data_IF_540551313960
#
_entry.id   IF_540551313960
#
_cell.length_a   1.000
_cell.length_b   1.000
_cell.length_c   1.000
_cell.angle_alpha   90.00
_cell.angle_beta   90.00
_cell.angle_gamma   90.00
#
_symmetry.space_group_name_H-M   'P 1'
#
loop_
_entity.id
_entity.type
_entity.pdbx_description
1 polymer ?
#
# COMPACT_ATOMS: atom_id res chain seq x y z
N UNK A 1 6.65 5.49 -22.68
CA UNK A 1 6.97 4.27 -22.88
C UNK A 1 4.90 3.71 -22.77
N UNK A 2 5.31 3.13 -21.30
CA UNK A 2 4.37 2.23 -21.08
C UNK A 2 2.90 2.51 -21.52
N UNK A 3 2.77 4.40 -20.73
CA UNK A 3 1.26 5.38 -20.59
C UNK A 3 0.84 5.42 -22.19
N UNK A 4 2.12 6.07 -23.31
CA UNK A 4 2.54 6.38 -24.69
C UNK A 4 2.21 5.64 -25.24
N UNK A 5 3.22 4.69 -25.68
CA UNK A 5 3.20 3.38 -26.62
C UNK A 5 1.85 2.28 -26.61
N UNK A 6 2.03 1.95 -25.04
CA UNK A 6 1.09 1.20 -24.75
C UNK A 6 -0.29 1.54 -23.97
N UNK A 7 -0.73 2.83 -24.06
CA UNK A 7 -1.71 3.10 -23.25
C UNK A 7 -2.41 2.81 -22.45
N UNK A 8 -1.41 2.47 -21.43
CA UNK A 8 -1.83 2.08 -19.82
C UNK A 8 -2.48 2.45 -19.25
N UNK A 9 -3.06 2.44 -18.42
CA UNK A 9 -3.98 3.55 -17.51
C UNK A 9 -3.44 3.66 -16.05
N UNK A 10 -2.85 1.98 -15.42
CA UNK A 10 -2.07 2.46 -14.34
C UNK A 10 -0.34 1.29 -14.24
N UNK A 11 0.18 1.85 -13.31
CA UNK A 11 1.23 0.74 -13.05
C UNK A 11 1.41 0.11 -11.44
N UNK A 12 1.27 -0.99 -11.85
CA UNK A 12 1.52 -1.84 -9.98
C UNK A 12 3.41 -1.61 -9.97
N UNK A 13 3.76 -1.26 -9.36
CA UNK A 13 5.21 -1.04 -8.75
C UNK A 13 5.48 -2.68 -7.96
N UNK A 14 6.25 -3.41 -8.06
CA UNK A 14 6.32 -4.35 -7.17
C UNK A 14 7.27 -4.10 -6.19
N UNK A 15 7.76 -4.78 -4.96
CA UNK A 15 8.01 -4.64 -4.07
C UNK A 15 9.01 -2.86 -3.81
N UNK A 16 8.46 -2.34 -3.84
CA UNK A 16 8.99 -0.88 -3.78
C UNK A 16 10.02 -0.30 -2.66
N UNK A 17 9.63 -1.02 -1.51
CA UNK A 17 10.94 -0.92 -0.33
C UNK A 17 12.38 -1.91 -0.54
N UNK A 18 11.85 -2.97 -1.60
CA UNK A 18 13.60 -3.25 -1.71
C UNK A 18 14.18 -2.35 -2.88
N UNK A 19 13.67 -1.21 -3.25
CA UNK A 19 14.42 -0.18 -4.23
C UNK A 19 15.30 0.71 -3.48
N UNK A 20 16.70 0.69 -3.51
CA UNK A 20 17.39 0.98 -3.04
C UNK A 20 17.71 2.80 -3.01
N UNK A 21 17.93 3.28 -3.10
CA UNK A 21 18.07 4.89 -3.81
C UNK A 21 18.52 5.60 -2.81
N UNK A 22 19.35 6.16 -2.93
CA UNK A 22 20.25 6.77 -2.20
C UNK A 22 21.13 8.38 -2.53
N UNK A 23 19.97 8.44 -3.74
CA UNK A 23 20.05 10.17 -4.23
C UNK A 23 19.48 11.42 -4.29
N UNK A 24 19.93 12.46 -3.79
CA UNK A 24 19.08 13.39 -3.82
C UNK A 24 17.82 13.70 -3.64
N UNK A 25 17.61 12.96 -5.40
CA UNK A 25 15.83 12.52 -5.74
C UNK A 25 15.39 11.22 -5.69
N UNK A 26 14.51 10.49 -4.86
CA UNK A 26 14.77 9.42 -5.50
C UNK A 26 14.36 9.05 -6.37
N UNK A 27 14.18 7.58 -6.81
CA UNK A 27 13.54 7.10 -8.23
C UNK A 27 12.04 7.44 -8.53
N UNK A 28 11.69 7.05 -7.50
CA UNK A 28 10.18 7.18 -6.97
C UNK A 28 9.50 8.58 -7.48
N UNK A 29 10.29 9.36 -7.10
CA UNK A 29 9.79 10.58 -7.38
C UNK A 29 10.20 11.09 -8.43
N UNK A 30 11.11 10.70 -9.44
CA UNK A 30 11.28 10.53 -10.42
C UNK A 30 9.89 10.13 -11.45
N UNK A 31 10.01 8.87 -11.21
CA UNK A 31 8.55 8.49 -11.90
C UNK A 31 7.19 9.47 -11.50
N UNK A 32 7.20 9.65 -10.54
CA UNK A 32 5.76 10.57 -10.31
C UNK A 32 5.71 11.35 -11.17
N UNK A 33 7.25 12.66 -10.55
CA UNK A 33 7.55 13.70 -12.04
C UNK A 33 6.96 13.05 -13.22
N UNK A 34 7.68 12.24 -13.87
CA UNK A 34 7.85 12.16 -15.58
C UNK A 34 5.78 11.39 -15.50
N UNK A 35 5.45 10.80 -14.68
CA UNK A 35 3.58 10.19 -14.66
C UNK A 35 2.93 11.58 -15.17
N UNK A 36 3.46 12.61 -14.24
CA UNK A 36 2.71 14.06 -14.16
C UNK A 36 3.20 14.83 -15.50
N UNK A 37 3.93 14.36 -16.04
CA UNK A 37 4.39 14.95 -16.98
C UNK A 37 3.68 14.71 -18.16
N UNK A 38 3.29 13.23 -17.92
CA UNK A 38 2.33 12.79 -18.95
C UNK A 38 1.04 12.53 -19.35
N UNK A 39 1.10 12.88 -17.65
CA UNK A 39 -0.60 13.57 -17.59
C UNK A 39 -0.97 14.36 -18.11
N UNK A 40 -0.32 15.41 -18.10
CA UNK A 40 -0.14 16.87 -18.46
C UNK A 40 0.04 17.02 -20.06
N UNK A 41 0.66 15.65 -20.80
CA UNK A 41 0.70 16.05 -21.83
C UNK A 41 -0.77 15.52 -23.01
N UNK A 42 -1.12 14.91 -21.99
CA UNK A 42 -1.88 13.08 -22.77
C UNK A 42 -3.38 13.88 -22.58
N UNK A 43 -3.93 14.70 -20.94
CA UNK A 43 -4.96 14.96 -20.39
C UNK A 43 -5.81 13.75 -19.70
N UNK A 44 -5.13 12.79 -20.00
CA UNK A 44 -6.14 11.45 -19.44
C UNK A 44 -5.39 11.07 -17.66
N UNK A 45 -5.85 11.24 -17.07
CA UNK A 45 -5.04 10.04 -15.87
C UNK A 45 -4.88 9.22 -16.09
N UNK A 46 -3.50 8.85 -15.29
CA UNK A 46 -2.59 7.81 -15.02
C UNK A 46 -2.73 7.41 -13.53
N UNK A 47 -2.54 6.52 -12.86
CA UNK A 47 -2.20 5.57 -11.52
C UNK A 47 -1.18 4.82 -11.12
N UNK A 48 -0.16 5.30 -10.53
CA UNK A 48 0.71 4.33 -9.54
C UNK A 48 0.09 4.23 -8.48
N UNK A 49 0.61 2.38 -8.25
CA UNK A 49 -0.02 1.67 -7.00
C UNK A 49 1.31 0.81 -6.51
N UNK A 50 1.41 0.63 -5.45
CA UNK A 50 2.68 0.07 -5.13
C UNK A 50 2.37 -0.73 -4.07
N UNK A 51 3.30 -1.57 -4.33
CA UNK A 51 3.46 -2.94 -2.74
C UNK A 51 4.79 -2.54 -2.12
N UNK A 52 4.37 -2.13 -0.75
CA UNK A 52 4.99 -1.84 0.26
C UNK A 52 4.98 -2.50 1.68
N UNK A 53 6.08 -3.74 1.72
CA UNK A 53 5.88 -4.21 3.30
C UNK A 53 7.16 -3.33 4.43
N UNK A 54 6.73 -2.27 4.36
CA UNK A 54 7.44 -1.11 5.45
C UNK A 54 6.09 -0.28 6.54
N UNK A 55 4.83 -0.76 5.89
CA UNK A 55 4.02 0.75 6.45
C UNK A 55 4.10 1.47 6.56
N UNK A 56 5.29 2.64 5.71
CA UNK A 56 5.53 3.75 5.56
C UNK A 56 4.66 4.61 4.73
N UNK A 57 3.57 5.64 5.35
CA UNK A 57 3.38 6.54 5.31
C UNK A 57 3.47 7.50 3.77
N UNK A 58 5.05 7.53 3.82
CA UNK A 58 6.00 8.52 2.85
C UNK A 58 5.32 7.69 1.59
N UNK A 59 5.25 6.70 1.01
CA UNK A 59 4.71 5.96 -0.11
C UNK A 59 3.43 6.85 -0.63
N UNK A 60 2.88 7.35 0.00
CA UNK A 60 1.83 7.75 -0.21
C UNK A 60 1.50 9.47 0.09
N UNK A 61 2.58 9.83 0.99
CA UNK A 61 2.74 11.07 0.87
C UNK A 61 2.78 12.45 -0.02
N UNK A 62 2.33 13.49 -0.13
CA UNK A 62 2.61 14.61 -1.42
C UNK A 62 4.05 15.22 -1.15
N UNK A 63 4.51 15.23 -2.70
CA UNK A 63 6.11 15.62 -2.66
C UNK A 63 6.00 16.76 -1.75
N UNK A 64 5.37 17.43 -1.57
CA UNK A 64 5.42 18.99 -0.80
C UNK A 64 6.08 18.14 0.76
N UNK A 65 5.47 17.09 1.50
CA UNK A 65 5.84 16.29 2.58
C UNK A 65 7.36 15.67 2.50
N UNK A 66 8.10 15.06 1.75
CA UNK A 66 9.21 14.79 1.49
C UNK A 66 8.36 13.25 1.13
N UNK A 67 7.07 13.46 0.86
CA UNK A 67 6.79 11.67 -0.12
C UNK A 67 7.11 11.31 -0.85
N UNK A 68 6.59 10.27 -1.69
CA UNK A 68 6.53 10.07 -2.94
C UNK A 68 5.03 10.04 -3.96
N UNK A 69 4.54 10.41 -3.32
CA UNK A 69 3.15 10.74 -4.07
C UNK A 69 2.61 9.54 -4.96
N UNK A 70 2.47 8.45 -4.62
CA UNK A 70 1.86 7.19 -5.14
C UNK A 70 0.14 7.43 -4.74
N UNK A 71 -0.44 6.36 -5.71
CA UNK A 71 -1.95 6.94 -5.86
C UNK A 71 -2.58 5.83 -4.84
N UNK A 72 -2.16 4.97 -4.67
CA UNK A 72 -2.66 3.68 -3.87
C UNK A 72 -1.37 2.94 -3.39
N UNK A 73 -1.18 1.95 -2.25
CA UNK A 73 -0.71 1.41 -1.67
C UNK A 73 -1.30 -0.36 -0.90
N UNK A 74 -0.65 -1.45 -1.75
CA UNK A 74 -1.61 -2.64 -1.18
C UNK A 74 -0.84 -2.60 0.37
N UNK A 75 -2.45 -3.11 0.66
CA UNK A 75 -2.40 -3.03 2.75
C UNK A 75 -2.65 -5.16 2.65
N UNK A 76 -1.26 -5.09 3.06
CA UNK A 76 -1.35 -7.08 3.13
C UNK A 76 -1.83 -7.03 4.79
N UNK A 77 -1.89 -5.88 5.59
CA UNK A 77 -1.95 -6.68 6.95
C UNK A 77 -3.68 -6.83 7.19
N UNK A 78 -4.49 -6.17 6.22
CA UNK A 78 -5.87 -6.53 6.09
C UNK A 78 -6.24 -8.00 5.71
N UNK A 79 -5.13 -8.06 5.00
CA UNK A 79 -5.27 -9.44 4.65
C UNK A 79 -4.67 -10.10 5.32
N UNK A 80 -3.64 -10.36 5.90
CA UNK A 80 -3.11 -11.29 7.24
C UNK A 80 -4.44 -11.44 8.73
N UNK A 81 -4.79 -10.28 9.04
CA UNK A 81 -5.84 -10.03 9.74
C UNK A 81 -7.29 -10.74 9.55
N UNK A 82 -7.68 -10.66 8.25
CA UNK A 82 -8.62 -11.46 8.14
C UNK A 82 -8.15 -13.01 7.83
N UNK A 83 -7.42 -13.58 7.37
CA UNK A 83 -6.77 -14.96 7.43
C UNK A 83 -6.74 -15.73 8.64
N UNK A 84 -6.28 -14.30 9.86
CA UNK A 84 -6.27 -15.28 11.14
C UNK A 84 -7.82 -15.13 11.90
N UNK A 85 -8.52 -14.26 11.30
CA UNK A 85 -9.97 -14.21 11.77
C UNK A 85 -10.78 -15.31 11.12
N UNK A 86 -10.69 -15.82 10.07
CA UNK A 86 -10.85 -16.69 9.34
C UNK A 86 -10.68 -18.52 10.10
N UNK A 87 -9.85 -17.99 11.01
CA UNK A 87 -9.09 -19.43 11.52
C UNK A 87 -7.87 -20.32 10.61
N UNK A 88 -7.30 -19.31 10.10
CA UNK A 88 -6.15 -20.30 9.30
C UNK A 88 -4.88 -20.21 10.42
N UNK A 89 -4.12 -21.22 10.26
CA UNK A 89 -3.42 -21.48 10.76
C UNK A 89 -2.19 -19.89 10.72
N UNK A 90 -1.98 -19.71 12.09
CA UNK A 90 -0.82 -18.73 12.77
C UNK A 90 0.56 -18.98 12.48
N UNK A 91 1.04 -18.82 11.17
CA UNK A 91 2.62 -19.05 10.52
C UNK A 91 3.19 -18.24 10.44
N UNK A 92 4.52 -18.10 10.59
CA UNK A 92 5.59 -17.03 10.23
C UNK A 92 4.88 -15.78 10.81
N UNK A 93 4.94 -14.33 9.76
CA UNK A 93 4.31 -13.43 10.19
C UNK A 93 2.92 -13.35 10.25
N UNK A 94 2.16 -14.34 9.66
CA UNK A 94 0.32 -14.63 10.89
C UNK A 94 0.85 -14.69 12.36
N UNK A 95 1.43 -15.36 13.16
CA UNK A 95 1.66 -15.26 14.23
C UNK A 95 0.84 -14.10 15.19
N UNK A 96 1.88 -12.70 14.71
CA UNK A 96 1.47 -11.56 15.44
C UNK A 96 -0.13 -10.91 15.23
N UNK A 97 -0.64 -11.58 14.47
CA UNK A 97 -2.45 -10.75 14.47
C UNK A 97 -3.38 -11.91 15.21
N UNK A 98 -4.12 -11.24 15.68
CA UNK A 98 -5.00 -11.42 16.96
C UNK A 98 -6.62 -11.37 15.68
N UNK A 99 -6.64 -11.61 14.84
CA UNK A 99 -7.83 -12.01 14.04
C UNK A 99 -8.70 -10.98 13.88
N UNK A 100 -9.67 -10.72 14.68
CA UNK A 100 -11.45 -9.78 14.23
C UNK A 100 -10.37 -8.53 14.56
N UNK A 101 -10.26 -8.55 15.54
CA UNK A 101 -9.28 -7.46 16.68
C UNK A 101 -8.80 -6.62 15.71
N UNK A 102 -7.58 -7.12 14.81
CA UNK A 102 -6.64 -6.32 14.25
C UNK A 102 -7.23 -6.07 12.58
N UNK A 103 -8.81 -7.07 12.19
CA UNK A 103 -9.21 -6.78 11.37
C UNK A 103 -9.84 -5.71 11.00
N UNK A 104 -10.98 -5.31 12.94
CA UNK A 104 -11.04 -4.09 13.32
C UNK A 104 -9.97 -2.94 13.14
N UNK A 105 -8.69 -3.10 13.41
CA UNK A 105 -7.83 -2.10 12.88
C UNK A 105 -7.59 -1.64 11.74
N UNK A 106 -7.29 -2.69 11.43
CA UNK A 106 -7.03 -1.84 9.81
C UNK A 106 -7.85 -1.75 8.82
N UNK A 107 -9.23 -1.89 9.37
CA UNK A 107 -10.37 -1.78 8.64
C UNK A 107 -10.44 0.22 8.60
N UNK A 108 -10.41 0.43 10.08
CA UNK A 108 -10.62 1.91 10.58
C UNK A 108 -9.06 2.67 10.15
N UNK A 109 -8.08 1.84 10.74
CA UNK A 109 -6.99 2.89 10.45
C UNK A 109 -5.90 2.16 8.93
N UNK A 110 -6.16 1.27 8.64
CA UNK A 110 -5.39 0.51 7.93
C UNK A 110 -4.11 0.22 8.09
N UNK A 111 -3.24 -0.08 8.59
CA UNK A 111 -2.37 -0.20 9.84
C UNK A 111 -2.44 -0.62 11.04
N UNK A 112 -2.25 -2.15 10.92
CA UNK A 112 -2.03 -2.65 12.67
C UNK A 112 -1.00 -2.37 13.04
N UNK A 113 0.10 -1.92 12.39
CA UNK A 113 1.73 -1.62 13.21
C UNK A 113 1.65 -0.16 12.55
N UNK A 114 1.40 0.28 13.41
CA UNK A 114 1.49 1.73 13.34
C UNK A 114 2.38 2.51 14.53
N UNK A 115 4.05 1.50 14.27
CA UNK A 115 4.46 2.26 15.29
C UNK A 115 4.84 1.00 16.29
N UNK A 116 3.77 -0.04 16.49
CA UNK A 116 4.35 -1.21 17.65
C UNK A 116 5.76 -2.25 17.71
N UNK A 117 5.71 -2.98 18.41
CA UNK A 117 6.88 -3.62 18.16
C UNK A 117 6.93 -4.72 17.71
N UNK A 118 6.87 -5.26 15.95
CA UNK A 118 7.24 -6.56 15.65
C UNK A 118 8.09 -7.50 16.77
N UNK A 119 7.02 -8.61 17.21
CA UNK A 119 8.48 -9.72 17.57
C UNK A 119 8.79 -9.90 16.35
N UNK A 120 8.28 -10.54 15.22
CA UNK A 120 8.66 -11.69 14.04
C UNK A 120 9.83 -10.70 13.47
N UNK A 121 9.58 -9.38 13.63
CA UNK A 121 10.64 -8.57 12.89
C UNK A 121 11.36 -7.61 13.59
N UNK A 122 11.99 -8.56 15.21
CA UNK A 122 12.05 -7.82 16.14
C UNK A 122 12.90 -6.36 16.26
N UNK A 123 11.90 -5.22 15.69
CA UNK A 123 12.05 -3.84 15.98
C UNK A 123 10.26 -3.17 15.87
N UNK A 124 10.61 -2.00 16.12
CA UNK A 124 9.36 -1.14 16.49
C UNK A 124 9.22 -0.87 14.71
N UNK A 125 7.94 -1.35 13.90
CA UNK A 125 7.58 -1.32 12.88
C UNK A 125 6.03 -0.55 12.23
N UNK A 126 6.22 0.28 10.92
CA UNK A 126 5.09 1.04 10.41
C UNK A 126 5.18 2.62 11.16
N UNK A 127 4.09 3.35 11.02
CA UNK A 127 4.38 5.12 11.12
C UNK A 127 2.66 4.86 10.99
N UNK A 128 1.89 5.73 11.91
CA UNK A 128 0.59 5.95 11.57
C UNK A 128 -0.05 6.65 10.17
N UNK A 129 -1.60 6.34 9.68
CA UNK A 129 -1.98 7.02 8.96
C UNK A 129 -2.83 8.62 8.59
N UNK A 130 -2.62 8.65 9.80
CA UNK A 130 -3.51 9.87 10.13
C UNK A 130 -3.43 11.33 9.03
N UNK A 131 -5.07 11.34 8.37
CA UNK A 131 -4.44 12.34 7.22
C UNK A 131 -4.64 11.37 6.38
N UNK A 132 -4.31 10.53 5.74
CA UNK A 132 -4.62 9.66 4.94
C UNK A 132 -6.10 9.01 4.38
N UNK A 133 -6.57 9.07 2.81
CA UNK A 133 -7.98 8.86 2.70
C UNK A 133 -8.02 7.37 2.91
N UNK A 134 -8.97 6.44 3.02
CA UNK A 134 -9.12 4.95 2.65
C UNK A 134 -8.86 4.99 1.24
N UNK A 135 -8.63 6.00 0.23
CA UNK A 135 -8.89 5.17 -1.21
C UNK A 135 -8.04 4.83 -1.65
N UNK A 136 -6.55 5.67 -0.88
CA UNK A 136 -5.13 5.18 -0.83
C UNK A 136 -4.36 4.20 -0.71
N UNK A 137 -5.53 2.83 0.14
CA UNK A 137 -5.28 1.41 0.66
C UNK A 137 -6.51 0.33 -0.57
N UNK A 138 -5.13 -0.24 -1.12
CA UNK A 138 -5.59 -1.41 -1.54
C UNK A 138 -5.61 -2.47 -1.02
N UNK A 139 -6.82 -3.39 -0.80
CA UNK A 139 -7.12 -4.23 0.12
C UNK A 139 -7.51 -5.74 -0.95
N UNK A 140 -6.97 -6.85 -0.53
CA UNK A 140 -7.56 -7.87 -1.08
C UNK A 140 -7.94 -8.74 -0.55
N UNK A 141 -8.86 -10.15 -0.56
CA UNK A 141 -8.85 -10.99 0.64
C UNK A 141 -8.19 -12.49 0.40
N UNK A 142 -7.58 -12.44 -1.59
CA UNK A 142 -6.54 -13.59 -1.63
C UNK A 142 -5.68 -12.37 -2.80
N UNK A 143 -4.77 -12.75 -2.02
CA UNK A 143 -3.30 -12.18 -2.72
C UNK A 143 -2.43 -13.61 -3.48
N UNK A 144 -1.88 -13.48 -4.70
CA UNK A 144 -1.30 -14.34 -5.23
C UNK A 144 0.07 -14.04 -5.00
N UNK A 145 0.88 -14.16 -4.44
CA UNK A 145 2.17 -13.87 -4.24
C UNK A 145 2.68 -15.54 -4.61
N UNK A 146 2.24 -16.09 -4.74
CA UNK A 146 2.39 -17.58 -5.25
C UNK A 146 2.30 -18.67 -6.18
N UNK A 147 1.09 -18.28 -6.86
CA UNK A 147 0.21 -19.00 -7.80
C UNK A 147 -0.49 -18.09 -8.62
N UNK A 148 -0.98 -18.70 -10.11
CA UNK A 148 -0.69 -17.56 -11.63
C UNK A 148 -2.39 -17.31 -11.68
N UNK A 149 -3.43 -17.01 -11.01
CA UNK A 149 -5.04 -16.87 -11.15
C UNK A 149 -5.47 -15.68 -10.45
N UNK A 150 -5.38 -14.58 -11.42
CA UNK A 150 -6.30 -13.30 -10.83
C UNK A 150 -6.38 -12.50 -9.47
N UNK A 151 -5.54 -11.93 -9.49
CA UNK A 151 -5.68 -11.07 -7.87
C UNK A 151 -7.37 -10.45 -7.67
N UNK A 152 -8.47 -10.49 -6.84
CA UNK A 152 -8.96 -9.69 -6.58
C UNK A 152 -8.97 -8.80 -5.79
N UNK A 153 -9.14 -7.38 -6.47
CA UNK A 153 -8.97 -5.97 -5.56
C UNK A 153 -10.03 -5.34 -4.94
N UNK A 154 -10.37 -5.63 -3.67
CA UNK A 154 -11.55 -4.97 -3.00
C UNK A 154 -11.13 -3.89 -2.96
N UNK A 155 -11.53 -2.57 -3.45
CA UNK A 155 -11.34 -1.06 -3.04
C UNK A 155 -11.97 -0.86 -1.81
N UNK A 156 -12.03 -0.67 -0.61
CA UNK A 156 -12.81 -0.35 0.06
C UNK A 156 -13.63 1.09 0.06
N UNK A 157 -14.91 1.30 -0.12
CA UNK A 157 -15.70 2.36 0.16
C UNK A 157 -15.31 2.98 1.46
N UNK A 158 -15.14 4.92 1.19
CA UNK A 158 -15.36 5.50 2.35
C UNK A 158 -16.58 4.99 3.32
N UNK A 159 -15.92 5.06 4.74
CA UNK A 159 -16.93 5.37 5.85
C UNK A 159 -16.28 6.51 6.38
N UNK A 160 -16.88 8.16 6.42
CA UNK A 160 -17.03 9.16 6.79
C UNK A 160 -17.55 8.60 8.07
N UNK A 161 -17.19 9.43 9.53
CA UNK A 161 -17.96 9.13 10.78
C UNK A 161 -19.13 10.29 10.25
N UNK A 162 -20.40 9.53 10.26
CA UNK A 162 -21.42 10.51 10.59
C UNK A 162 -20.98 11.36 11.90
N UNK A 163 -21.43 12.36 11.87
CA UNK A 163 -21.43 13.68 12.83
C UNK A 163 -22.92 13.01 14.07
#
# INVERSE_FOLDING_TARGET
>A
MWFEDFHIDALRMDAVHAIKDFSPIHILQEIRAETDNVIAKSGKNRYLFVECDLNDRRFLDPLVKNGFAMDAQWLDEFHHALRVAIGEPKKGYYQEFNGVEDLAKAYEKAYVFDGNYSFHREKFFGTDTAGIPGDRFIVSVRIMIRSAIGCWVIVLPRFTPEK
#
